data_IF_550929227537
#
_entry.id   IF_550929227537
#
_cell.length_a   1.000
_cell.length_b   1.000
_cell.length_c   1.000
_cell.angle_alpha   90.00
_cell.angle_beta   90.00
_cell.angle_gamma   90.00
#
_symmetry.space_group_name_H-M   'P 1'
#
loop_
_entity.id
_entity.type
_entity.pdbx_description
1 polymer ?
#
# COMPACT_ATOMS: atom_id res chain seq x y z
N UNK A 1 -23.43 -8.75 14.52
CA UNK A 1 -24.39 -7.11 13.49
C UNK A 1 -24.34 -7.92 12.26
N UNK A 2 -25.53 -8.58 11.85
CA UNK A 2 -26.25 -8.72 10.47
C UNK A 2 -25.48 -6.91 9.67
N UNK A 3 -25.15 -7.46 8.56
CA UNK A 3 -24.65 -6.60 7.70
C UNK A 3 -25.63 -6.31 6.69
N UNK A 4 -26.83 -5.72 6.41
CA UNK A 4 -27.68 -5.42 5.26
C UNK A 4 -26.76 -5.63 4.13
N UNK A 5 -27.68 -6.46 3.11
CA UNK A 5 -26.62 -6.83 1.70
C UNK A 5 -26.62 -5.62 1.01
N UNK A 6 -25.87 -5.53 0.33
CA UNK A 6 -26.15 -3.84 -0.69
C UNK A 6 -26.77 -4.68 -1.98
N UNK A 7 -27.70 -3.41 -2.30
CA UNK A 7 -28.30 -3.47 -3.57
C UNK A 7 -27.84 -4.24 -5.19
N UNK A 8 -27.87 -5.52 -5.46
CA UNK A 8 -27.97 -6.10 -6.51
C UNK A 8 -27.43 -4.92 -7.42
N UNK A 9 -26.59 -4.95 -8.43
CA UNK A 9 -25.85 -4.38 -9.65
C UNK A 9 -26.79 -4.76 -10.89
N UNK A 10 -27.66 -3.31 -11.67
CA UNK A 10 -28.96 -3.41 -12.26
C UNK A 10 -28.42 -4.67 -12.89
N UNK A 11 -27.64 -5.28 -13.44
CA UNK A 11 -27.29 -6.47 -14.06
C UNK A 11 -27.45 -7.72 -13.68
N UNK A 12 -27.15 -7.53 -12.30
CA UNK A 12 -27.44 -8.75 -11.39
C UNK A 12 -28.84 -9.28 -10.84
N UNK A 13 -29.70 -8.23 -11.32
CA UNK A 13 -30.94 -8.42 -10.75
C UNK A 13 -31.85 -9.50 -11.64
N UNK A 14 -32.38 -10.40 -10.72
CA UNK A 14 -33.58 -11.26 -11.86
C UNK A 14 -34.12 -10.47 -12.22
N UNK A 15 -34.91 -10.41 -14.04
CA UNK A 15 -35.69 -9.88 -14.26
C UNK A 15 -37.04 -10.17 -13.69
N UNK A 16 -38.01 -9.16 -13.57
CA UNK A 16 -38.83 -9.31 -13.13
C UNK A 16 -40.25 -10.21 -14.04
N UNK A 17 -40.56 -11.01 -13.11
CA UNK A 17 -41.52 -11.69 -13.80
C UNK A 17 -42.69 -11.48 -14.51
N UNK A 18 -42.81 -11.61 -15.69
CA UNK A 18 -43.86 -11.00 -16.40
C UNK A 18 -45.16 -11.72 -16.21
N UNK A 19 -46.38 -10.80 -16.23
CA UNK A 19 -47.42 -11.05 -15.96
C UNK A 19 -48.04 -11.65 -16.61
N UNK A 20 -48.79 -13.12 -16.50
CA UNK A 20 -49.11 -14.15 -17.35
C UNK A 20 -48.43 -15.83 -17.33
N UNK A 21 -47.88 -16.09 -16.36
CA UNK A 21 -47.24 -17.00 -16.76
C UNK A 21 -48.01 -18.89 -15.95
N UNK A 22 -49.16 -18.34 -15.59
CA UNK A 22 -49.92 -19.10 -14.22
C UNK A 22 -51.01 -20.08 -15.43
N UNK A 23 -50.98 -20.37 -16.18
CA UNK A 23 -52.51 -21.26 -16.53
C UNK A 23 -51.90 -22.62 -17.77
N UNK A 24 -52.09 -23.47 -16.46
CA UNK A 24 -52.49 -24.54 -17.45
C UNK A 24 -53.23 -25.19 -17.65
N UNK A 25 -53.76 -25.72 -19.06
CA UNK A 25 -54.61 -26.35 -19.89
C UNK A 25 -54.51 -25.55 -21.22
N UNK A 26 -54.42 -26.55 -22.01
CA UNK A 26 -54.94 -26.48 -23.96
C UNK A 26 -55.16 -24.79 -24.80
N UNK A 27 -54.07 -24.48 -25.35
CA UNK A 27 -54.08 -24.50 -26.57
C UNK A 27 -52.88 -24.99 -27.68
N UNK A 28 -53.39 -25.36 -28.55
CA UNK A 28 -52.29 -26.10 -29.69
C UNK A 28 -51.84 -24.41 -30.27
N UNK A 29 -50.45 -23.95 -30.24
CA UNK A 29 -50.12 -23.12 -31.58
C UNK A 29 -49.51 -22.38 -31.19
N UNK A 30 -47.97 -22.58 -31.90
CA UNK A 30 -46.58 -21.73 -31.59
C UNK A 30 -46.02 -21.76 -29.87
N UNK A 31 -45.40 -22.98 -30.02
CA UNK A 31 -44.29 -23.28 -28.95
C UNK A 31 -42.81 -23.01 -29.80
N UNK A 32 -42.86 -21.55 -29.64
CA UNK A 32 -41.22 -21.02 -29.26
C UNK A 32 -40.59 -21.35 -28.57
N UNK A 33 -39.73 -22.68 -29.19
CA UNK A 33 -38.77 -22.45 -27.69
C UNK A 33 -38.28 -21.28 -27.17
N UNK A 34 -38.04 -21.23 -25.79
CA UNK A 34 -37.10 -20.30 -24.84
C UNK A 34 -36.01 -20.16 -25.74
N UNK A 35 -35.82 -18.84 -25.86
CA UNK A 35 -34.34 -18.12 -26.71
C UNK A 35 -32.87 -18.64 -25.57
N UNK A 36 -32.17 -19.34 -26.65
CA UNK A 36 -31.11 -19.83 -26.00
C UNK A 36 -30.61 -18.65 -25.17
N UNK A 37 -29.92 -18.66 -24.39
CA UNK A 37 -29.26 -18.21 -23.26
C UNK A 37 -28.33 -17.47 -24.39
N UNK A 38 -28.27 -16.21 -24.12
CA UNK A 38 -26.91 -14.94 -25.18
C UNK A 38 -25.70 -15.81 -24.65
N UNK A 39 -24.95 -16.21 -25.32
CA UNK A 39 -23.27 -15.81 -24.92
C UNK A 39 -22.77 -15.06 -23.91
N UNK A 40 -23.43 -13.67 -24.20
CA UNK A 40 -23.16 -13.45 -22.91
C UNK A 40 -23.76 -13.98 -21.69
N UNK A 41 -24.52 -14.25 -21.15
CA UNK A 41 -25.26 -15.23 -20.17
C UNK A 41 -24.39 -16.24 -19.94
N UNK A 42 -24.16 -16.59 -20.51
CA UNK A 42 -23.28 -18.03 -20.53
C UNK A 42 -21.82 -17.39 -19.34
N UNK A 43 -21.18 -16.43 -20.59
CA UNK A 43 -20.01 -16.13 -20.11
C UNK A 43 -19.85 -14.93 -18.62
N UNK A 44 -21.09 -14.42 -18.46
CA UNK A 44 -21.91 -14.19 -16.92
C UNK A 44 -21.66 -15.10 -16.04
N UNK A 45 -22.42 -16.23 -16.05
CA UNK A 45 -22.82 -17.20 -15.30
C UNK A 45 -21.52 -18.26 -15.63
N UNK A 46 -20.75 -18.02 -16.14
CA UNK A 46 -19.20 -18.76 -15.90
C UNK A 46 -17.94 -18.36 -15.29
N UNK A 47 -18.28 -16.82 -14.79
CA UNK A 47 -17.83 -16.02 -14.11
C UNK A 47 -18.28 -15.89 -12.87
N UNK A 48 -19.15 -16.24 -13.06
CA UNK A 48 -19.79 -16.54 -11.50
C UNK A 48 -19.79 -17.49 -10.77
N UNK A 49 -19.48 -18.24 -11.29
CA UNK A 49 -19.47 -19.73 -10.97
C UNK A 49 -17.68 -19.93 -10.80
N UNK A 50 -17.11 -19.21 -11.55
CA UNK A 50 -15.29 -19.23 -11.00
C UNK A 50 -15.04 -18.36 -9.85
N UNK A 51 -16.12 -17.22 -9.50
CA UNK A 51 -15.72 -16.56 -8.50
C UNK A 51 -16.10 -17.42 -7.33
N UNK A 52 -17.66 -17.95 -7.47
CA UNK A 52 -17.94 -19.14 -6.40
C UNK A 52 -17.13 -20.05 -5.89
N UNK A 53 -16.27 -20.57 -6.63
CA UNK A 53 -15.76 -21.49 -6.77
C UNK A 53 -14.50 -20.86 -5.74
N UNK A 54 -14.11 -20.02 -6.12
CA UNK A 54 -12.69 -19.50 -5.94
C UNK A 54 -12.94 -18.76 -4.21
N UNK A 55 -14.17 -18.18 -3.97
CA UNK A 55 -14.81 -17.76 -2.55
C UNK A 55 -15.00 -18.79 -1.35
N UNK A 56 -15.52 -20.05 -2.01
CA UNK A 56 -15.97 -21.18 -1.64
C UNK A 56 -14.04 -21.61 -0.61
N UNK A 57 -13.60 -21.73 -1.36
CA UNK A 57 -11.86 -22.10 -1.20
C UNK A 57 -11.39 -21.32 -0.09
N UNK A 58 -11.36 -19.48 -0.55
CA UNK A 58 -10.45 -18.95 0.12
C UNK A 58 -11.47 -17.36 0.86
N UNK A 59 -12.51 -17.81 0.86
CA UNK A 59 -13.86 -17.14 1.97
C UNK A 59 -13.39 -15.45 2.22
N UNK A 60 -12.47 -14.78 0.38
CA UNK A 60 -12.18 -13.86 0.66
C UNK A 60 -13.08 -13.15 0.49
N UNK A 61 -14.05 -12.91 0.20
CA UNK A 61 -15.47 -12.39 -0.31
C UNK A 61 -15.90 -11.38 1.27
N UNK A 62 -16.29 -12.30 2.71
CA UNK A 62 -16.28 -11.40 3.82
C UNK A 62 -15.20 -10.41 3.90
N UNK A 63 -14.30 -10.78 3.83
CA UNK A 63 -13.06 -9.92 4.35
C UNK A 63 -13.15 -8.52 3.02
N UNK A 64 -13.12 -8.84 2.14
CA UNK A 64 -13.10 -7.58 1.17
C UNK A 64 -14.38 -6.79 0.82
N UNK A 65 -15.67 -7.57 1.28
CA UNK A 65 -16.41 -6.78 1.35
C UNK A 65 -16.63 -5.97 2.63
N UNK A 66 -16.10 -6.77 3.93
CA UNK A 66 -15.89 -5.55 5.14
C UNK A 66 -14.67 -4.44 4.99
N UNK A 67 -13.75 -4.90 4.45
CA UNK A 67 -12.83 -3.36 3.89
C UNK A 67 -13.84 -2.43 2.92
N UNK A 68 -13.98 -2.99 1.73
CA UNK A 68 -14.75 -2.29 0.33
C UNK A 68 -15.78 -1.20 1.36
N UNK A 69 -16.59 -1.72 1.54
CA UNK A 69 -17.62 -1.24 2.46
C UNK A 69 -18.06 -0.50 2.89
N UNK A 70 -16.66 0.01 4.11
CA UNK A 70 -17.14 0.53 5.47
C UNK A 70 -16.91 1.92 5.20
N UNK A 71 -18.09 2.29 6.47
CA UNK A 71 -18.77 3.28 6.60
C UNK A 71 -17.94 4.61 7.08
N UNK A 72 -17.52 5.55 6.55
CA UNK A 72 -16.35 6.47 6.63
C UNK A 72 -17.41 7.95 7.54
N UNK A 73 -16.92 8.35 8.52
CA UNK A 73 -17.26 9.19 9.37
C UNK A 73 -17.87 10.24 8.14
N UNK A 74 -19.12 10.94 8.67
CA UNK A 74 -19.45 12.05 7.95
C UNK A 74 -18.29 13.25 7.84
N UNK A 75 -18.21 14.04 7.05
CA UNK A 75 -17.26 15.41 6.92
C UNK A 75 -15.81 15.22 6.69
N UNK A 76 -15.83 14.05 6.31
CA UNK A 76 -13.99 13.84 5.74
C UNK A 76 -13.61 14.70 4.76
N UNK A 77 -12.40 15.27 5.12
CA UNK A 77 -11.95 15.70 4.11
C UNK A 77 -10.45 15.94 3.00
N UNK A 78 -10.01 16.22 2.30
CA UNK A 78 -8.50 15.28 1.48
C UNK A 78 -7.62 14.82 2.47
N UNK A 79 -7.54 15.56 4.09
CA UNK A 79 -6.61 15.05 4.85
C UNK A 79 -6.31 13.56 5.40
N UNK A 80 -7.49 13.05 5.21
CA UNK A 80 -7.38 11.84 4.92
C UNK A 80 -6.99 11.07 4.10
N UNK A 81 -6.87 11.21 3.03
CA UNK A 81 -6.23 10.63 1.79
C UNK A 81 -4.72 10.72 1.75
N UNK A 82 -4.34 10.98 3.08
CA UNK A 82 -2.55 11.29 2.81
C UNK A 82 -1.59 9.82 3.15
N UNK A 83 -3.21 9.06 3.93
CA UNK A 83 -2.05 7.59 3.92
C UNK A 83 -2.52 6.63 3.16
N UNK A 84 -3.37 6.90 2.19
CA UNK A 84 -3.57 6.27 0.63
C UNK A 84 -2.41 6.68 -0.07
N UNK A 85 -2.20 8.17 -0.62
CA UNK A 85 -0.92 9.05 -1.12
C UNK A 85 0.23 7.97 -0.92
N UNK A 86 0.83 8.09 0.56
CA UNK A 86 1.92 7.46 0.66
C UNK A 86 2.08 6.16 0.78
N UNK A 87 0.89 5.33 0.77
CA UNK A 87 0.82 3.96 -0.15
C UNK A 87 1.12 3.97 -1.00
N UNK A 88 0.27 4.36 -2.30
CA UNK A 88 0.72 4.96 -3.52
C UNK A 88 1.90 5.24 -3.82
N UNK A 89 2.94 6.20 -3.25
CA UNK A 89 3.87 6.67 -3.69
C UNK A 89 4.89 5.53 -3.12
N UNK A 90 5.24 4.81 -2.19
CA UNK A 90 5.31 3.56 -2.33
C UNK A 90 5.33 2.38 -2.93
N UNK A 91 4.31 2.37 -3.46
CA UNK A 91 4.25 1.34 -4.57
C UNK A 91 4.96 1.81 -5.76
N UNK A 92 4.88 2.99 -5.99
CA UNK A 92 5.47 3.64 -7.50
C UNK A 92 6.69 3.42 -6.94
N UNK A 93 7.50 3.69 -5.71
CA UNK A 93 9.03 3.52 -5.83
C UNK A 93 9.44 1.99 -5.96
N UNK A 94 8.43 0.95 -5.01
CA UNK A 94 9.19 -0.07 -5.19
C UNK A 94 8.80 -0.68 -6.67
N UNK A 95 7.62 -0.54 -7.69
CA UNK A 95 7.75 -0.42 -9.23
C UNK A 95 8.69 -0.33 -9.78
N UNK A 96 9.13 1.13 -9.58
CA UNK A 96 10.53 1.85 -10.43
C UNK A 96 11.25 1.54 -10.08
N UNK A 97 11.90 1.18 -8.70
CA UNK A 97 13.20 1.20 -7.61
C UNK A 97 13.26 -0.65 -8.43
N UNK A 98 12.67 -1.50 -8.85
CA UNK A 98 12.58 -3.15 -9.18
C UNK A 98 12.80 -2.85 -10.98
N UNK A 99 12.16 -2.08 -11.72
CA UNK A 99 13.29 -1.63 -12.87
C UNK A 99 14.51 -1.21 -12.83
N UNK A 100 15.19 -0.17 -11.69
CA UNK A 100 16.27 0.76 -12.07
C UNK A 100 16.97 -0.48 -11.42
N UNK A 101 16.78 -1.71 -10.67
CA UNK A 101 17.40 -2.73 -10.44
C UNK A 101 17.70 -3.82 -11.47
N UNK A 102 17.09 -3.73 -12.29
CA UNK A 102 17.68 -4.73 -13.64
C UNK A 102 18.84 -3.79 -14.38
N UNK A 103 19.40 -2.62 -14.41
CA UNK A 103 20.06 -2.32 -15.13
C UNK A 103 21.54 -1.77 -14.25
N UNK A 104 21.20 -1.55 -12.92
CA UNK A 104 22.13 -1.47 -11.63
C UNK A 104 23.02 -1.49 -11.64
N UNK A 105 24.32 -1.46 -11.51
CA UNK A 105 25.70 -2.50 -11.04
C UNK A 105 25.85 -1.82 -9.39
N UNK A 106 26.02 -2.90 -8.42
CA UNK A 106 26.18 -2.40 -7.17
C UNK A 106 27.98 -2.38 -6.86
N UNK A 107 28.61 -2.24 -7.65
CA UNK A 107 30.05 -2.29 -8.01
C UNK A 107 31.03 -0.51 -7.51
N UNK A 108 31.76 -0.22 -6.84
CA UNK A 108 31.93 1.10 -7.04
C UNK A 108 32.39 1.59 -8.37
N UNK A 109 33.05 1.05 -8.78
CA UNK A 109 33.47 1.02 -10.79
C UNK A 109 32.67 1.55 -11.31
N UNK A 110 31.53 0.80 -11.21
CA UNK A 110 30.58 0.82 -12.59
C UNK A 110 29.08 1.44 -11.79
N UNK A 111 28.89 1.87 -10.97
CA UNK A 111 27.62 2.03 -10.10
C UNK A 111 27.33 3.54 -11.03
N UNK A 112 27.91 4.31 -11.13
CA UNK A 112 28.00 5.50 -11.53
C UNK A 112 27.95 5.30 -12.91
N UNK A 113 28.12 4.71 -13.71
CA UNK A 113 28.53 4.60 -15.08
C UNK A 113 27.08 4.04 -15.32
N UNK A 114 26.92 2.70 -14.61
CA UNK A 114 25.58 2.13 -15.22
C UNK A 114 24.25 3.15 -14.56
N UNK A 115 24.27 4.03 -13.51
CA UNK A 115 23.21 5.06 -13.52
C UNK A 115 23.22 5.95 -14.33
N UNK A 116 23.99 6.33 -15.09
CA UNK A 116 24.55 7.21 -16.28
C UNK A 116 23.91 6.19 -17.27
N UNK A 117 24.08 5.07 -17.36
CA UNK A 117 23.49 4.17 -19.10
C UNK A 117 21.75 4.20 -18.59
N UNK A 118 21.76 4.04 -17.53
CA UNK A 118 20.03 4.10 -17.37
C UNK A 118 19.26 5.36 -17.71
N UNK A 119 20.19 6.39 -17.55
CA UNK A 119 19.61 8.18 -17.98
C UNK A 119 19.30 8.56 -19.19
N UNK A 120 20.52 7.48 -19.97
CA UNK A 120 20.89 8.33 -21.07
C UNK A 120 20.47 7.37 -22.12
N UNK A 121 20.35 5.83 -22.28
CA UNK A 121 21.09 4.88 -23.10
C UNK A 121 19.77 3.99 -22.66
N UNK A 122 18.39 3.64 -22.07
CA UNK A 122 17.46 2.92 -21.57
C UNK A 122 16.47 3.54 -21.81
N UNK A 123 15.43 3.08 -22.69
CA UNK A 123 14.19 2.96 -23.21
C UNK A 123 13.55 3.60 -21.99
N UNK A 124 12.81 4.75 -21.92
CA UNK A 124 12.16 5.86 -21.05
C UNK A 124 13.10 5.52 -19.50
N UNK A 125 14.40 5.33 -19.75
CA UNK A 125 15.20 4.81 -18.42
C UNK A 125 15.50 6.71 -17.63
N UNK A 126 15.24 7.68 -17.85
CA UNK A 126 15.58 8.99 -17.13
C UNK A 126 13.82 9.23 -17.02
N UNK A 127 13.00 9.11 -17.25
CA UNK A 127 11.60 8.78 -16.94
C UNK A 127 11.39 8.36 -15.11
N UNK A 128 11.44 7.08 -16.03
CA UNK A 128 11.60 6.21 -14.75
C UNK A 128 12.75 6.22 -13.40
N UNK A 129 13.43 6.52 -13.61
CA UNK A 129 14.61 7.13 -12.49
C UNK A 129 14.05 8.46 -12.41
N UNK A 130 13.67 9.55 -12.90
CA UNK A 130 12.76 10.96 -12.29
C UNK A 130 12.19 10.70 -11.69
N UNK A 131 10.76 9.29 -11.71
CA UNK A 131 9.71 8.90 -11.00
C UNK A 131 10.67 8.62 -9.62
N UNK A 132 11.17 7.54 -9.87
CA UNK A 132 11.85 7.25 -8.37
C UNK A 132 12.89 8.13 -7.52
N UNK A 133 13.17 9.27 -7.75
CA UNK A 133 14.08 10.26 -7.56
C UNK A 133 13.40 11.30 -6.85
N UNK A 134 12.64 11.74 -7.54
CA UNK A 134 11.22 12.74 -6.97
C UNK A 134 10.02 12.01 -6.66
N UNK A 135 9.46 10.64 -6.56
CA UNK A 135 8.69 10.20 -6.05
C UNK A 135 9.10 10.33 -4.56
N UNK A 136 10.57 9.73 -4.17
CA UNK A 136 10.99 9.41 -2.92
C UNK A 136 10.82 10.96 -2.33
N UNK A 137 10.98 12.10 -2.62
CA UNK A 137 10.39 13.28 -1.76
C UNK A 137 9.53 13.36 -1.81
N UNK A 138 8.25 13.63 -2.64
CA UNK A 138 6.83 13.04 -2.56
C UNK A 138 6.60 12.51 -1.68
N UNK A 139 7.29 11.18 -1.30
CA UNK A 139 6.96 10.00 -0.30
C UNK A 139 7.25 10.89 1.10
N UNK A 140 8.28 11.12 1.33
CA UNK A 140 8.60 12.00 2.38
C UNK A 140 7.89 12.86 3.00
N UNK A 141 7.55 14.17 1.78
CA UNK A 141 6.41 14.79 2.34
C UNK A 141 4.90 14.79 2.81
N UNK A 142 4.63 13.32 2.17
CA UNK A 142 3.01 12.42 2.44
C UNK A 142 3.48 12.16 3.69
N UNK A 143 4.43 11.40 3.72
CA UNK A 143 4.48 10.80 5.45
C UNK A 143 4.38 11.92 6.32
N UNK A 144 5.12 13.04 6.53
CA UNK A 144 5.27 14.08 7.11
C UNK A 144 3.93 14.70 7.30
N UNK A 145 3.40 15.15 6.61
CA UNK A 145 1.89 15.71 6.50
C UNK A 145 1.05 14.67 7.12
N UNK A 146 1.28 13.10 6.60
CA UNK A 146 0.20 12.16 7.15
C UNK A 146 0.49 11.78 9.05
N UNK A 147 1.68 12.41 9.37
CA UNK A 147 2.18 12.32 10.76
C UNK A 147 1.31 13.56 11.19
N UNK A 148 1.27 15.10 10.55
CA UNK A 148 0.88 15.87 11.14
C UNK A 148 -0.29 15.44 11.42
N UNK A 149 -1.43 15.53 10.28
CA UNK A 149 -2.50 14.86 10.24
C UNK A 149 -2.73 13.88 11.90
N UNK A 150 -2.36 13.29 11.61
CA UNK A 150 -2.76 11.75 12.71
C UNK A 150 -2.70 12.46 14.09
N UNK A 151 -1.45 13.41 14.43
CA UNK A 151 -1.44 14.38 15.19
C UNK A 151 -2.23 15.45 16.20
N UNK A 152 -2.59 15.84 15.12
CA UNK A 152 -3.26 17.21 15.15
C UNK A 152 -4.89 16.54 15.62
N UNK A 153 -5.56 15.36 14.38
CA UNK A 153 -6.51 14.80 15.05
C UNK A 153 -6.86 13.95 15.60
N UNK A 154 -5.38 13.71 16.59
CA UNK A 154 -5.87 12.64 17.71
C UNK A 154 -5.95 11.20 17.51
N UNK A 155 -5.80 10.77 16.18
CA UNK A 155 -5.77 9.90 15.69
C UNK A 155 -4.88 8.47 16.36
N UNK A 156 -3.97 9.44 16.92
CA UNK A 156 -2.75 8.13 17.63
C UNK A 156 -3.74 7.75 19.00
N UNK A 157 -4.40 8.27 20.00
CA UNK A 157 -5.43 8.44 20.86
C UNK A 157 -6.18 7.02 21.23
N UNK A 158 -6.23 6.27 21.88
CA UNK A 158 -7.00 5.13 22.28
C UNK A 158 -8.13 4.82 21.65
N UNK A 159 -8.39 3.76 20.88
CA UNK A 159 -7.56 2.42 21.12
C UNK A 159 -6.36 2.42 20.33
N UNK A 160 -5.74 3.49 19.23
CA UNK A 160 -4.94 3.63 17.85
C UNK A 160 -3.50 3.87 18.24
N UNK A 161 -3.69 3.55 19.94
CA UNK A 161 -1.24 3.75 19.92
C UNK A 161 -0.99 2.76 19.17
N UNK A 162 -1.04 1.53 19.70
CA UNK A 162 -0.42 -0.05 18.47
C UNK A 162 -0.29 1.00 16.88
N UNK A 163 -1.09 1.49 16.06
CA UNK A 163 -1.14 2.09 15.01
C UNK A 163 -0.15 2.88 14.77
N UNK A 164 -0.26 3.93 15.68
CA UNK A 164 0.66 5.18 15.26
C UNK A 164 2.21 4.78 16.00
N UNK A 165 2.29 3.75 16.80
CA UNK A 165 4.20 3.36 16.47
C UNK A 165 4.55 2.46 15.72
N UNK A 166 3.83 1.72 15.05
CA UNK A 166 4.11 1.39 13.64
C UNK A 166 4.52 2.41 12.39
N UNK A 167 3.43 3.54 12.80
CA UNK A 167 3.64 4.61 11.86
C UNK A 167 4.78 5.50 11.92
N UNK A 168 5.15 5.71 13.64
CA UNK A 168 6.52 6.06 13.83
C UNK A 168 7.63 5.40 13.15
N UNK A 169 7.50 4.00 13.13
CA UNK A 169 8.47 3.03 12.65
C UNK A 169 8.20 2.87 11.17
N UNK A 170 7.35 3.01 10.65
CA UNK A 170 7.28 3.19 9.49
C UNK A 170 7.75 4.66 8.89
N UNK A 171 7.59 5.45 9.78
CA UNK A 171 8.72 7.31 9.26
C UNK A 171 10.19 6.74 9.40
N UNK A 172 10.84 6.01 10.24
CA UNK A 172 12.11 6.00 10.83
C UNK A 172 12.74 5.21 9.22
N UNK A 173 11.82 4.16 8.94
CA UNK A 173 12.01 3.29 7.90
C UNK A 173 12.39 4.23 6.54
N UNK A 174 11.38 4.58 6.19
CA UNK A 174 11.07 5.24 4.84
C UNK A 174 12.42 6.90 4.89
N UNK A 175 12.63 7.30 5.99
CA UNK A 175 13.74 8.53 6.05
C UNK A 175 15.31 7.29 6.04
N UNK A 176 15.08 5.87 6.38
CA UNK A 176 16.38 5.13 5.96
C UNK A 176 16.78 4.73 4.13
N UNK A 177 15.05 4.51 3.68
CA UNK A 177 15.16 4.51 2.58
C UNK A 177 15.73 5.27 1.81
N UNK A 178 15.22 6.81 2.02
CA UNK A 178 16.01 8.28 1.38
C UNK A 178 17.50 8.27 1.35
N UNK A 179 17.77 7.95 2.82
CA UNK A 179 19.09 7.98 2.74
C UNK A 179 19.90 6.82 2.06
N UNK A 180 19.53 5.63 1.80
CA UNK A 180 20.37 3.89 1.37
C UNK A 180 20.08 4.57 0.12
N UNK A 181 19.33 4.98 -0.25
CA UNK A 181 18.81 4.75 -2.15
C UNK A 181 19.59 6.89 -2.68
N UNK A 182 19.91 7.22 -1.87
CA UNK A 182 20.57 8.84 -2.61
C UNK A 182 22.34 8.37 -2.29
N UNK A 183 22.82 7.05 -1.73
CA UNK A 183 24.38 6.32 -1.77
C UNK A 183 24.56 5.97 -2.96
N UNK A 184 23.40 5.37 -3.72
CA UNK A 184 23.42 3.98 -4.68
C UNK A 184 24.15 4.76 -6.05
N UNK A 185 23.79 6.66 -6.60
CA UNK A 185 24.84 6.58 -7.96
C UNK A 185 25.90 6.44 -7.77
N UNK A 186 26.22 6.59 -6.29
CA UNK A 186 27.91 6.51 -6.15
C UNK A 186 28.47 7.88 -6.74
N UNK A 187 28.28 8.99 -6.63
CA UNK A 187 28.93 10.07 -7.01
C UNK A 187 29.75 10.30 -5.61
N UNK A 188 30.35 12.05 -5.94
CA UNK A 188 31.23 12.30 -4.55
C UNK A 188 30.53 12.73 -3.54
N UNK A 189 29.28 13.30 -3.99
CA UNK A 189 28.07 13.41 -2.74
C UNK A 189 27.60 12.59 -2.18
N UNK A 190 27.06 11.38 -2.87
CA UNK A 190 26.96 9.96 -2.67
C UNK A 190 28.09 9.44 -1.24
N UNK A 191 29.18 9.31 -2.15
CA UNK A 191 30.56 8.72 -1.15
C UNK A 191 30.20 9.47 0.20
N UNK A 192 30.60 11.08 -0.24
CA UNK A 192 30.66 12.00 1.27
C UNK A 192 29.65 11.82 2.51
N UNK A 193 28.48 11.60 1.51
CA UNK A 193 26.86 11.31 2.61
C UNK A 193 27.32 9.79 3.13
N UNK A 194 27.96 8.66 2.79
CA UNK A 194 28.14 7.77 3.07
C UNK A 194 29.50 7.91 4.74
N UNK A 195 30.10 8.28 4.14
CA UNK A 195 30.96 8.00 4.85
C UNK A 195 30.94 8.91 6.26
N UNK A 196 29.71 10.23 6.18
CA UNK A 196 28.99 11.23 7.05
C UNK A 196 28.02 10.13 8.12
N UNK A 197 26.83 9.79 7.17
CA UNK A 197 26.24 8.66 7.67
C UNK A 197 27.16 7.73 8.82
N UNK A 198 27.93 6.95 8.03
CA UNK A 198 28.71 5.69 8.66
C UNK A 198 29.28 6.57 10.26
N UNK A 199 29.61 7.53 10.31
CA UNK A 199 30.67 8.25 11.16
C UNK A 199 29.18 8.51 12.33
N UNK A 200 28.43 9.35 11.72
CA UNK A 200 26.83 9.40 12.62
C UNK A 200 26.54 7.59 13.73
N UNK A 201 26.38 7.03 13.04
CA UNK A 201 26.31 5.87 13.51
C UNK A 201 27.42 5.24 14.32
N UNK A 202 28.14 5.27 14.04
CA UNK A 202 29.56 5.04 14.71
C UNK A 202 29.43 5.96 16.28
N UNK A 203 28.69 6.81 16.47
CA UNK A 203 28.72 8.20 17.64
C UNK A 203 28.03 7.35 18.68
N UNK A 204 27.12 6.44 18.33
CA UNK A 204 26.42 5.81 18.93
C UNK A 204 26.76 4.60 20.33
N UNK A 205 26.22 4.91 21.27
CA UNK A 205 26.92 3.76 22.72
C UNK A 205 26.78 2.83 22.20
N UNK A 206 27.88 1.58 22.64
CA UNK A 206 28.01 0.48 22.77
C UNK A 206 27.43 -0.04 21.01
N UNK A 207 26.57 0.05 20.66
CA UNK A 207 26.43 -0.73 19.43
C UNK A 207 26.74 0.27 18.21
N UNK A 208 26.96 1.42 18.35
CA UNK A 208 26.99 1.96 17.32
C UNK A 208 28.38 1.86 16.49
N UNK A 209 29.57 1.42 17.35
CA UNK A 209 30.85 1.29 16.55
C UNK A 209 30.50 -0.30 15.41
N UNK A 210 29.80 -1.47 16.38
CA UNK A 210 29.73 -2.30 15.79
C UNK A 210 28.78 -2.11 14.35
N UNK A 211 27.45 -1.27 14.21
CA UNK A 211 27.15 -1.06 13.18
C UNK A 211 27.44 -0.52 12.04
N UNK A 212 28.40 0.27 12.26
CA UNK A 212 29.27 1.34 11.54
C UNK A 212 30.27 0.35 10.81
N UNK A 213 30.96 -0.45 11.27
CA UNK A 213 31.81 -1.82 11.11
C UNK A 213 31.59 -2.48 10.31
N UNK A 214 30.14 -2.71 10.21
CA UNK A 214 29.32 -3.41 9.52
C UNK A 214 28.86 -2.68 8.41
N UNK A 215 28.12 -1.83 8.22
CA UNK A 215 27.70 -0.35 7.10
C UNK A 215 29.34 -0.62 6.23
N UNK A 216 30.41 -0.13 6.96
CA UNK A 216 31.52 0.20 5.84
C UNK A 216 32.08 -1.07 5.65
N UNK A 217 31.85 -2.30 6.24
CA UNK A 217 32.30 -3.85 5.07
C UNK A 217 33.76 -3.58 5.11
N UNK A 218 35.18 -3.19 5.70
CA UNK A 218 36.11 -3.06 6.07
C UNK A 218 37.04 -1.76 6.20
N UNK A 219 38.41 -1.80 5.87
CA UNK A 219 39.24 -0.63 6.68
C UNK A 219 38.01 0.65 5.58
N UNK A 220 37.88 0.67 4.02
CA UNK A 220 37.84 1.78 3.14
C UNK A 220 36.36 1.09 2.61
N UNK A 221 35.70 2.01 2.47
CA UNK A 221 34.53 2.30 1.37
C UNK A 221 34.58 1.74 0.05
N UNK A 222 34.19 0.17 -0.01
CA UNK A 222 34.46 -0.29 -1.19
C UNK A 222 33.16 -1.59 -1.61
N UNK A 223 33.68 -2.27 -2.39
CA UNK A 223 32.42 -3.30 -3.29
C UNK A 223 31.27 -3.61 -2.35
N UNK A 224 31.91 -4.25 -1.21
CA UNK A 224 31.24 -5.14 -0.42
C UNK A 224 30.12 -3.58 0.52
N UNK A 225 30.69 -2.51 0.12
CA UNK A 225 30.17 -1.41 1.13
C UNK A 225 28.83 -1.26 0.10
N UNK A 226 28.57 -0.75 -1.04
CA UNK A 226 27.72 -0.52 -1.79
C UNK A 226 26.88 -1.69 -1.91
N UNK A 227 27.33 -2.87 -1.97
CA UNK A 227 26.68 -4.26 -2.55
C UNK A 227 25.37 -4.91 -0.57
N UNK A 228 26.26 -4.26 0.13
CA UNK A 228 25.12 -4.25 1.38
C UNK A 228 23.99 -2.84 1.37
N UNK A 229 24.38 -1.80 0.98
CA UNK A 229 23.72 -0.32 0.80
C UNK A 229 22.80 -0.69 0.08
N UNK A 230 23.09 -1.08 -1.20
CA UNK A 230 22.36 -2.14 -2.42
C UNK A 230 21.14 -2.97 -1.62
N UNK A 231 21.34 -4.27 -0.94
CA UNK A 231 20.92 -5.01 -0.14
C UNK A 231 19.76 -4.43 0.97
N UNK A 232 20.58 -3.27 1.54
CA UNK A 232 19.67 -2.79 2.84
C UNK A 232 18.38 -2.03 1.60
N UNK A 233 18.84 -0.96 0.63
CA UNK A 233 17.42 -0.21 -0.07
C UNK A 233 16.63 -1.09 -1.03
N UNK A 234 16.95 -2.07 -1.56
CA UNK A 234 16.20 -3.15 -2.41
C UNK A 234 15.65 -4.02 -1.69
N UNK A 235 15.94 -4.76 -0.96
CA UNK A 235 15.53 -6.16 -0.47
C UNK A 235 15.06 -5.41 1.25
N UNK A 236 15.70 -5.25 2.08
CA UNK A 236 15.25 -5.66 3.51
C UNK A 236 14.80 -4.01 3.77
N UNK A 237 14.61 -3.46 3.67
CA UNK A 237 14.09 -2.19 4.15
C UNK A 237 12.79 -2.13 3.23
N UNK A 238 12.31 -2.47 2.39
CA UNK A 238 11.27 -2.34 1.27
C UNK A 238 10.55 -3.48 2.25
N UNK A 239 11.03 -4.80 1.91
CA UNK A 239 10.49 -6.23 2.55
C UNK A 239 9.94 -5.72 3.92
N UNK A 240 10.45 -4.58 4.50
CA UNK A 240 10.00 -4.34 6.14
C UNK A 240 8.88 -3.49 6.00
N UNK A 241 9.13 -2.35 5.49
CA UNK A 241 8.31 -1.44 4.95
C UNK A 241 7.01 -2.43 4.85
N UNK A 242 7.04 -3.06 3.92
CA UNK A 242 5.68 -3.60 3.60
C UNK A 242 5.10 -4.67 4.57
N UNK A 243 5.47 -5.58 5.34
CA UNK A 243 5.12 -6.08 6.32
C UNK A 243 4.57 -5.34 6.99
N UNK A 244 5.13 -3.84 7.51
CA UNK A 244 4.60 -3.03 8.62
C UNK A 244 3.17 -2.09 7.75
N UNK A 245 3.45 -1.55 6.28
CA UNK A 245 2.10 -1.25 6.24
C UNK A 245 0.71 -2.02 6.01
N UNK A 246 1.70 -3.65 6.03
CA UNK A 246 0.21 -4.91 6.08
C UNK A 246 -0.43 -4.27 7.60
N UNK A 247 0.23 -4.56 8.58
CA UNK A 247 -0.21 -4.57 9.82
C UNK A 247 -0.70 -3.29 10.05
N UNK A 248 0.10 -2.35 9.57
CA UNK A 248 -0.35 -1.10 9.49
C UNK A 248 -2.05 -0.83 9.15
N UNK A 249 -2.03 -1.33 8.32
CA UNK A 249 -3.45 -1.40 7.57
C UNK A 249 -4.51 -2.36 7.73
N UNK A 250 -4.06 -3.83 8.34
CA UNK A 250 -5.08 -4.21 9.26
C UNK A 250 -5.23 -3.64 10.29
N UNK A 251 -4.97 -3.21 11.32
CA UNK A 251 -5.23 -2.12 12.38
C UNK A 251 -5.84 -0.96 11.88
N UNK A 252 -5.82 -0.41 10.94
CA UNK A 252 -6.36 0.37 10.54
C UNK A 252 -8.06 -0.52 10.38
N UNK A 253 -8.30 -1.60 9.24
CA UNK A 253 -9.26 -2.10 8.99
C UNK A 253 -10.13 -2.56 10.50
N UNK A 254 -9.63 -3.41 11.15
CA UNK A 254 -10.04 -3.62 12.54
C UNK A 254 -10.52 -2.52 13.34
N UNK A 255 -9.82 -1.05 13.95
CA UNK A 255 -10.07 -0.11 14.59
C UNK A 255 -10.71 1.24 14.21
N UNK A 256 -10.48 1.24 12.88
CA UNK A 256 -11.15 2.51 11.89
C UNK A 256 -10.65 3.86 12.40
N UNK A 257 -11.08 4.53 10.91
CA UNK A 257 -10.71 5.58 10.95
C UNK A 257 -11.86 6.48 12.15
N UNK A 258 -10.61 7.66 12.18
CA UNK A 258 -11.22 8.39 13.37
C UNK A 258 -12.34 9.79 13.02
N UNK A 259 -13.30 9.99 13.64
CA UNK A 259 -13.83 10.90 13.31
C UNK A 259 -13.38 12.51 13.66
N UNK A 260 -13.67 13.28 12.33
CA UNK A 260 -12.74 14.49 12.10
C UNK A 260 -13.01 15.21 13.85
N UNK A 261 -12.11 16.10 14.01
CA UNK A 261 -12.22 16.98 15.19
C UNK A 261 -13.05 17.71 15.70
N UNK A 262 -13.41 18.44 14.41
CA UNK A 262 -14.67 19.70 13.89
C UNK A 262 -16.45 18.51 14.09
N UNK A 263 -16.09 17.63 14.44
CA UNK A 263 -17.46 16.84 14.92
C UNK A 263 -17.24 16.21 16.57
N UNK A 264 -18.59 17.12 16.97
CA UNK A 264 -18.74 16.54 18.64
C UNK A 264 -19.45 15.14 18.40
N UNK A 265 -18.73 14.12 19.46
CA UNK A 265 -19.01 13.08 19.12
C UNK A 265 -20.84 13.01 19.91
N UNK A 266 -21.59 11.96 19.18
CA UNK A 266 -22.80 12.02 19.68
C UNK A 266 -22.41 11.34 20.85
N UNK A 267 -23.24 11.74 22.15
CA UNK A 267 -23.01 11.30 23.72
C UNK A 267 -24.18 10.08 23.41
N UNK A 268 -23.52 8.58 23.04
CA UNK A 268 -24.57 7.62 23.41
C UNK A 268 -24.76 7.93 24.66
N UNK A 269 -26.39 8.06 24.88
CA UNK A 269 -27.37 7.60 26.03
C UNK A 269 -26.95 6.30 26.53
N UNK A 270 -26.29 6.97 27.37
CA UNK A 270 -25.47 5.51 28.50
C UNK A 270 -26.51 5.34 29.80
N UNK A 271 -27.35 5.55 28.71
CA UNK A 271 -28.93 5.14 30.42
C UNK A 271 -29.83 4.76 29.46
N UNK A 272 -30.37 3.75 29.37
CA UNK A 272 -31.51 2.57 28.90
C UNK A 272 -30.69 1.13 28.77
N UNK A 273 -30.30 0.55 29.69
CA UNK A 273 -30.90 -1.03 29.97
C UNK A 273 -30.19 -1.84 31.57
N UNK A 274 -30.51 -1.26 31.94
CA UNK A 274 -30.86 -2.30 33.38
C UNK A 274 -32.16 -1.99 33.91
N UNK A 275 -32.83 -2.51 33.34
CA UNK A 275 -33.86 -2.34 34.72
C UNK A 275 -34.66 -3.82 33.78
#
# INVERSE_FOLDING_TARGET
>A
MKLPTPPLPKALRPSPKRPGGDRNGANGRNGAPAPAPALKDHAVEGAATAVGWLDERTGATPFLRGFLYRKVPKGTNWFYTLGSATMFAFLSQAITGVFLAMYYDPDPTRAYESASHITNEVFLGEFVRGMHKWGSSVMIILIFLHMGRTFFFGAYKYPRELNWVIGVILLVLTLAMGLTGYLLPFDQRSFWATVVAVNINASGPIVGPYLADFLRAGAEFGPTTISRFYALHMLAIPGLIAALIGAHLYLVAKLGTTAPPWLKAEKKDLLTEEV
#
